data_IF_518914961459
#
_entry.id   IF_518914961459
#
_cell.length_a   1.000
_cell.length_b   1.000
_cell.length_c   1.000
_cell.angle_alpha   90.00
_cell.angle_beta   90.00
_cell.angle_gamma   90.00
#
_symmetry.space_group_name_H-M   'P 1'
#
loop_
_entity.id
_entity.type
_entity.pdbx_description
1 polymer ?
#
# COMPACT_ATOMS: atom_id res chain seq x y z
N UNK A 1 -18.14 11.35 15.23
CA UNK A 1 -16.54 11.09 14.89
C UNK A 1 -16.20 12.36 15.43
N UNK A 2 -14.61 11.64 15.26
CA UNK A 2 -13.40 11.95 16.12
C UNK A 2 -12.63 12.42 15.24
N UNK A 3 -12.24 14.06 15.68
CA UNK A 3 -11.20 14.50 14.62
C UNK A 3 -9.96 13.88 15.51
N UNK A 4 -8.73 13.65 14.62
CA UNK A 4 -7.66 13.81 14.62
C UNK A 4 -7.07 15.16 15.08
N UNK A 5 -6.31 15.01 16.41
CA UNK A 5 -6.00 16.63 17.08
C UNK A 5 -4.85 17.01 15.60
N UNK A 6 -4.81 18.55 15.14
CA UNK A 6 -3.42 18.59 14.69
C UNK A 6 -1.88 17.75 14.92
N UNK A 7 -1.60 18.19 16.03
CA UNK A 7 -0.89 17.98 16.91
C UNK A 7 -0.43 16.44 16.53
N UNK A 8 -1.38 15.35 16.33
CA UNK A 8 -1.38 14.31 16.48
C UNK A 8 -0.62 13.67 14.92
N UNK A 9 -0.89 14.32 13.76
CA UNK A 9 -0.80 14.57 12.55
C UNK A 9 0.99 15.01 12.28
N UNK A 10 1.03 16.07 13.22
CA UNK A 10 2.34 16.53 12.71
C UNK A 10 3.72 15.49 12.66
N UNK A 11 3.85 14.11 13.23
CA UNK A 11 4.38 13.23 13.31
C UNK A 11 3.67 12.60 12.83
N UNK A 12 2.99 12.54 11.45
CA UNK A 12 2.18 11.37 10.74
C UNK A 12 1.80 11.45 9.67
N UNK A 13 1.55 10.95 8.90
CA UNK A 13 1.37 11.31 7.10
C UNK A 13 0.61 10.18 6.81
N UNK A 14 -0.79 10.63 5.93
CA UNK A 14 -1.08 9.55 5.29
C UNK A 14 -0.77 8.93 3.55
N UNK A 15 -0.36 8.19 3.35
CA UNK A 15 0.73 7.88 2.09
C UNK A 15 -0.70 6.94 1.30
N UNK A 16 -0.81 7.44 -0.11
CA UNK A 16 -1.76 6.69 -0.31
C UNK A 16 -0.98 5.69 -1.62
N UNK A 17 -1.50 4.28 -1.58
CA UNK A 17 -1.18 3.55 -2.32
C UNK A 17 -2.37 3.18 -3.31
N UNK A 18 -2.11 2.60 -4.75
CA UNK A 18 -3.10 2.05 -5.33
C UNK A 18 -2.70 0.42 -5.67
N UNK A 19 -3.26 -0.43 -5.00
CA UNK A 19 -3.91 -2.00 -4.92
C UNK A 19 -4.41 -2.78 -6.15
N UNK A 20 -3.40 -3.08 -6.81
CA UNK A 20 -4.51 -4.08 -8.11
C UNK A 20 -4.16 -5.07 -7.87
N UNK A 21 -5.30 -6.08 -7.89
CA UNK A 21 -5.52 -7.60 -7.85
C UNK A 21 -5.38 -8.40 -8.78
N UNK A 22 -5.17 -9.55 -8.86
CA UNK A 22 -5.61 -10.28 -10.18
C UNK A 22 -6.02 -11.89 -8.81
N UNK A 23 -7.64 -11.79 -9.43
CA UNK A 23 -8.39 -12.86 -8.32
C UNK A 23 -8.63 -13.80 -9.96
N UNK A 24 -8.29 -15.18 -8.93
CA UNK A 24 -8.98 -16.53 -9.76
C UNK A 24 -10.36 -16.45 -9.35
N UNK A 25 -11.14 -17.38 -10.58
CA UNK A 25 -12.52 -17.40 -10.31
C UNK A 25 -13.11 -17.90 -8.78
N UNK A 26 -12.16 -19.21 -7.86
CA UNK A 26 -12.00 -19.21 -6.61
C UNK A 26 -12.18 -18.13 -5.58
N UNK A 27 -11.76 -17.06 -6.04
CA UNK A 27 -11.18 -15.95 -5.23
C UNK A 27 -10.09 -16.24 -4.53
N UNK A 28 -9.32 -16.84 -5.20
CA UNK A 28 -7.62 -16.82 -4.21
C UNK A 28 -6.96 -15.62 -5.00
N UNK A 29 -6.13 -15.01 -4.50
CA UNK A 29 -5.15 -14.26 -5.02
C UNK A 29 -4.04 -14.91 -5.97
N UNK A 30 -4.03 -14.69 -6.93
CA UNK A 30 -3.38 -14.77 -8.00
C UNK A 30 -1.36 -14.05 -7.76
N UNK A 31 -1.86 -12.64 -7.57
CA UNK A 31 -0.55 -11.95 -7.65
C UNK A 31 -1.17 -10.48 -7.87
N UNK A 32 -0.69 -9.34 -6.70
CA UNK A 32 -1.18 -8.02 -6.90
C UNK A 32 -0.02 -7.10 -7.18
N UNK A 33 0.10 -5.72 -7.29
CA UNK A 33 0.92 -5.24 -7.23
C UNK A 33 0.48 -3.81 -6.81
N UNK A 34 1.43 -3.09 -6.54
CA UNK A 34 1.17 -1.69 -5.61
C UNK A 34 1.54 -0.61 -7.13
N UNK A 35 1.05 0.40 -6.79
CA UNK A 35 1.24 1.43 -7.65
C UNK A 35 0.95 2.58 -6.92
N UNK A 36 2.20 3.84 -7.74
CA UNK A 36 1.22 5.07 -6.96
C UNK A 36 0.49 5.87 -7.31
N UNK A 37 0.18 7.10 -7.27
CA UNK A 37 -1.44 7.87 -7.69
C UNK A 37 -1.05 8.27 -8.99
N UNK A 38 0.55 7.94 -9.26
CA UNK A 38 1.10 8.66 -10.52
C UNK A 38 1.23 7.81 -11.58
N UNK A 39 0.21 6.69 -11.58
CA UNK A 39 0.12 5.27 -11.98
C UNK A 39 1.67 4.42 -12.31
N UNK A 40 2.49 5.14 -11.58
CA UNK A 40 3.86 4.10 -11.81
C UNK A 40 4.08 3.00 -10.92
N UNK A 41 4.07 1.55 -11.60
CA UNK A 41 4.32 0.80 -11.21
C UNK A 41 5.29 0.15 -9.97
N UNK A 42 5.13 0.02 -8.98
CA UNK A 42 5.87 -0.86 -7.49
C UNK A 42 6.09 -2.13 -7.66
N UNK A 43 6.15 -2.66 -6.62
CA UNK A 43 6.32 -4.08 -6.24
C UNK A 43 5.24 -4.91 -6.35
N UNK A 44 5.72 -5.91 -6.74
CA UNK A 44 4.52 -7.45 -7.10
C UNK A 44 4.30 -8.25 -5.88
N UNK A 45 3.61 -9.36 -5.67
CA UNK A 45 3.56 -9.67 -4.93
C UNK A 45 2.62 -11.01 -5.02
N UNK A 46 2.88 -11.90 -4.62
CA UNK A 46 2.40 -13.35 -4.74
C UNK A 46 1.71 -13.95 -3.89
N UNK A 47 0.43 -13.89 -3.99
CA UNK A 47 -0.55 -14.62 -2.67
C UNK A 47 -0.89 -13.50 -1.00
N UNK A 48 -1.94 -13.39 -0.25
CA UNK A 48 -2.12 -12.85 0.57
C UNK A 48 -0.70 -12.63 1.57
N UNK A 49 -0.40 -13.42 1.92
CA UNK A 49 0.98 -13.51 2.74
C UNK A 49 1.93 -12.36 2.67
N UNK A 50 2.00 -12.39 1.03
CA UNK A 50 3.31 -11.17 0.95
C UNK A 50 2.75 -10.32 0.33
N UNK A 51 1.71 -9.85 0.72
CA UNK A 51 1.04 -8.30 0.29
C UNK A 51 1.39 -7.59 1.91
N UNK A 52 1.87 -7.38 3.27
CA UNK A 52 1.81 -6.84 4.01
C UNK A 52 3.44 -6.43 3.68
N UNK A 53 4.34 -7.71 3.74
CA UNK A 53 5.61 -7.01 3.05
C UNK A 53 6.18 -5.88 1.70
N UNK A 54 5.06 -6.60 0.72
CA UNK A 54 5.38 -5.43 -0.11
C UNK A 54 4.57 -4.25 0.08
N UNK A 55 3.60 -3.90 0.61
CA UNK A 55 2.76 -2.58 1.25
C UNK A 55 4.18 -2.17 2.36
N UNK A 56 4.76 -2.59 2.95
CA UNK A 56 5.92 -2.17 3.61
C UNK A 56 6.88 -1.63 3.35
N UNK A 57 7.52 -2.55 2.32
CA UNK A 57 8.43 -2.31 1.15
C UNK A 57 8.08 -0.59 0.53
N UNK A 58 7.16 -0.83 0.04
CA UNK A 58 6.35 0.39 -0.95
C UNK A 58 6.38 1.76 0.05
N UNK A 59 5.79 1.61 1.01
CA UNK A 59 6.49 2.89 2.16
C UNK A 59 7.58 2.92 2.28
N UNK A 60 8.29 1.78 2.59
CA UNK A 60 9.54 2.16 2.70
C UNK A 60 10.50 3.42 2.11
N UNK A 61 10.06 3.06 0.49
CA UNK A 61 10.52 3.55 -0.83
C UNK A 61 9.84 4.90 -0.90
N UNK A 62 8.31 5.87 -0.33
CA UNK A 62 7.39 6.46 -1.13
C UNK A 62 7.60 7.21 0.31
N UNK A 63 7.42 6.70 1.34
CA UNK A 63 6.69 7.14 2.84
C UNK A 63 7.46 7.67 3.04
N UNK A 64 8.30 7.49 3.82
CA UNK A 64 9.24 7.61 5.24
C UNK A 64 10.67 8.64 4.70
N UNK A 65 10.64 9.50 3.31
CA UNK A 65 11.61 9.98 3.24
C UNK A 65 11.78 11.38 3.48
N UNK A 66 10.38 11.18 3.69
CA UNK A 66 10.74 12.66 4.32
C UNK A 66 11.49 13.89 4.63
#
# INVERSE_FOLDING_TARGET
MELVPPEGLQDKRYVTVILRLLIDKHGALVHGELADTDGNAGPRFTGWPALTPAIHSWVASHGLDE
#
